data_IF_180561869100
#
_entry.id   IF_180561869100
#
_cell.length_a   1.000
_cell.length_b   1.000
_cell.length_c   1.000
_cell.angle_alpha   90.00
_cell.angle_beta   90.00
_cell.angle_gamma   90.00
#
_symmetry.space_group_name_H-M   'P 1'
#
loop_
_entity.id
_entity.type
_entity.pdbx_description
1 polymer ?
#
# COMPACT_ATOMS: atom_id res chain seq x y z
N UNK A 1 22.61 -6.15 8.21
CA UNK A 1 21.54 -5.84 7.72
C UNK A 1 21.35 -5.62 6.47
N UNK A 2 20.86 -6.13 5.39
CA UNK A 2 20.67 -5.74 4.11
C UNK A 2 20.36 -4.39 3.39
N UNK A 3 20.84 -3.92 2.46
CA UNK A 3 20.35 -2.57 2.21
C UNK A 3 19.36 -2.69 1.67
N UNK A 4 18.48 -3.61 1.06
CA UNK A 4 17.35 -4.10 1.16
C UNK A 4 16.13 -3.21 1.87
N UNK A 5 16.71 -4.16 3.48
CA UNK A 5 15.25 -3.94 4.65
C UNK A 5 15.96 -2.84 5.19
N UNK A 6 16.97 -1.71 4.82
CA UNK A 6 17.35 -0.42 5.23
C UNK A 6 16.40 0.38 4.27
N UNK A 7 16.81 0.08 2.81
CA UNK A 7 15.49 0.95 1.89
C UNK A 7 14.29 0.87 1.78
N UNK A 8 14.03 -0.65 2.58
CA UNK A 8 12.70 -0.99 2.65
C UNK A 8 11.69 -0.28 3.95
N UNK A 9 12.54 0.00 4.71
CA UNK A 9 11.77 0.59 6.19
C UNK A 9 11.71 2.33 5.89
N UNK A 10 12.86 2.76 5.17
CA UNK A 10 12.83 4.16 4.36
C UNK A 10 11.77 4.78 3.70
N UNK A 11 11.45 4.03 2.74
CA UNK A 11 10.27 3.65 1.93
C UNK A 11 8.88 3.67 2.42
N UNK A 12 9.15 2.71 3.75
CA UNK A 12 7.24 2.78 3.70
C UNK A 12 7.36 3.68 5.01
N UNK A 13 8.70 4.12 5.68
CA UNK A 13 8.18 5.17 6.65
C UNK A 13 7.81 7.06 5.53
N UNK A 14 8.61 6.66 4.82
CA UNK A 14 7.95 7.93 3.82
C UNK A 14 6.59 7.58 3.08
N UNK A 15 5.93 6.42 2.79
CA UNK A 15 4.77 6.32 2.08
C UNK A 15 3.90 6.34 3.39
N UNK A 16 4.31 5.49 4.32
CA UNK A 16 3.20 5.57 5.56
C UNK A 16 3.86 5.78 6.98
N UNK A 17 3.80 6.73 7.28
CA UNK A 17 4.46 7.45 8.52
C UNK A 17 3.64 6.94 9.98
N UNK A 18 4.34 6.51 10.67
CA UNK A 18 4.10 5.78 12.13
C UNK A 18 3.30 4.71 11.82
N UNK A 19 3.30 3.86 10.90
CA UNK A 19 3.26 2.60 10.71
C UNK A 19 4.22 1.72 11.05
N UNK A 20 5.86 2.11 10.84
CA UNK A 20 6.85 1.59 11.82
C UNK A 20 7.70 2.67 12.88
N UNK A 21 7.40 2.75 14.49
CA UNK A 21 8.59 3.55 15.00
C UNK A 21 9.68 3.61 14.44
N UNK A 22 9.85 4.73 14.52
CA UNK A 22 11.60 5.17 14.68
C UNK A 22 12.48 4.40 14.97
N UNK A 23 12.15 4.11 16.27
CA UNK A 23 13.14 3.50 16.54
C UNK A 23 13.58 1.66 16.45
N UNK A 24 12.53 1.33 16.13
CA UNK A 24 12.07 -0.33 15.85
C UNK A 24 13.01 -0.46 15.21
N UNK A 25 13.63 -2.01 16.74
CA UNK A 25 14.96 -2.69 16.11
C UNK A 25 14.73 -4.42 15.31
N UNK A 26 13.20 -4.80 16.02
CA UNK A 26 13.04 -6.27 15.67
C UNK A 26 11.24 -5.68 15.14
N UNK A 27 11.17 -6.33 13.85
CA UNK A 27 9.75 -6.16 13.18
C UNK A 27 9.43 -7.52 12.95
N UNK A 28 9.77 -8.66 13.87
CA UNK A 28 9.65 -9.92 13.85
C UNK A 28 8.53 -10.17 15.31
N UNK A 29 7.92 -11.42 15.49
CA UNK A 29 6.92 -11.41 16.55
C UNK A 29 7.23 -12.67 16.62
N UNK A 30 7.04 -13.67 17.83
CA UNK A 30 6.90 -15.07 18.01
C UNK A 30 5.56 -15.75 17.38
N UNK A 31 4.80 -15.22 17.11
CA UNK A 31 3.17 -15.26 16.32
C UNK A 31 3.80 -16.43 15.47
N UNK A 32 2.39 -16.95 14.54
CA UNK A 32 2.33 -17.31 13.24
C UNK A 32 2.82 -16.18 12.07
N UNK A 33 3.76 -17.12 11.12
CA UNK A 33 4.17 -15.97 10.44
C UNK A 33 4.83 -14.80 11.15
N UNK A 34 5.60 -14.94 12.28
CA UNK A 34 6.44 -13.81 12.92
C UNK A 34 6.75 -12.67 12.06
N UNK A 35 7.77 -13.49 11.02
CA UNK A 35 8.51 -12.60 10.11
C UNK A 35 8.26 -12.53 8.70
N UNK A 36 7.15 -12.34 8.65
CA UNK A 36 6.31 -11.84 7.26
C UNK A 36 6.51 -10.48 6.88
N UNK A 37 6.17 -9.55 8.58
CA UNK A 37 6.83 -8.20 7.90
C UNK A 37 8.17 -7.93 7.39
N UNK A 38 8.92 -8.76 8.22
CA UNK A 38 10.80 -8.14 7.67
C UNK A 38 10.50 -9.11 6.01
N UNK A 39 10.38 -10.46 5.75
CA UNK A 39 9.74 -10.57 4.18
C UNK A 39 9.28 -9.15 3.84
N UNK A 40 8.41 -8.71 3.82
CA UNK A 40 7.48 -7.53 3.46
C UNK A 40 8.52 -6.52 2.92
N UNK A 41 9.14 -6.17 4.34
CA UNK A 41 9.86 -4.87 3.77
C UNK A 41 11.49 -5.10 2.60
N UNK A 42 12.04 -6.49 3.17
CA UNK A 42 12.68 -7.21 1.95
C UNK A 42 12.35 -7.07 1.00
N UNK A 43 11.72 -7.60 0.45
CA UNK A 43 10.84 -7.70 -1.28
C UNK A 43 10.27 -7.07 -1.67
N UNK A 44 9.25 -6.59 -1.09
CA UNK A 44 8.37 -5.37 -1.62
C UNK A 44 8.62 -3.89 -1.35
N UNK A 45 9.05 -3.48 -0.37
CA UNK A 45 9.13 -2.28 -0.17
C UNK A 45 10.89 -2.05 -0.42
N UNK A 46 11.92 -2.93 -0.01
CA UNK A 46 13.40 -2.52 -0.37
C UNK A 46 13.72 -2.94 -2.02
N UNK A 47 13.13 -4.29 -2.47
CA UNK A 47 13.60 -4.10 -3.81
C UNK A 47 12.38 -3.72 -5.02
N UNK A 48 10.96 -3.91 -4.44
CA UNK A 48 10.40 -3.24 -5.85
C UNK A 48 10.00 -2.12 -6.01
N UNK A 49 9.61 -1.30 -4.81
CA UNK A 49 9.02 0.36 -4.04
C UNK A 49 10.13 1.23 -4.51
N UNK A 50 11.28 0.59 -4.48
CA UNK A 50 12.72 1.14 -4.94
C UNK A 50 12.83 1.47 -6.29
N UNK A 51 12.55 0.38 -7.26
CA UNK A 51 12.90 0.40 -9.10
C UNK A 51 12.38 1.88 -9.27
N UNK A 52 13.54 2.25 -10.11
CA UNK A 52 13.21 3.51 -11.25
C UNK A 52 12.53 3.48 -12.26
N UNK A 53 11.73 1.89 -12.80
CA UNK A 53 11.13 1.86 -13.99
C UNK A 53 9.83 2.00 -13.75
N UNK A 54 9.27 2.44 -12.95
CA UNK A 54 7.80 3.22 -12.75
C UNK A 54 8.14 4.13 -11.05
N UNK A 55 7.35 5.16 -11.42
CA UNK A 55 7.63 5.85 -10.15
C UNK A 55 6.57 5.62 -9.34
N UNK A 56 6.41 6.47 -8.20
CA UNK A 56 5.93 5.69 -6.79
C UNK A 56 4.16 5.91 -7.21
N UNK A 57 4.02 7.03 -7.83
CA UNK A 57 2.75 7.27 -8.02
C UNK A 57 1.83 6.31 -8.96
N UNK A 58 2.51 5.85 -10.05
CA UNK A 58 2.18 4.90 -10.83
C UNK A 58 2.36 3.53 -9.92
N UNK A 59 3.20 3.36 -9.73
CA UNK A 59 3.32 1.79 -8.20
C UNK A 59 1.76 2.07 -7.80
N UNK A 60 1.38 2.99 -7.04
CA UNK A 60 0.29 2.87 -6.17
C UNK A 60 -0.97 2.49 -7.48
N UNK A 61 -1.19 3.07 -8.11
CA UNK A 61 -2.22 2.84 -9.33
C UNK A 61 -2.08 1.46 -9.74
N UNK A 62 -1.41 0.62 -10.16
CA UNK A 62 -1.21 -0.80 -10.43
C UNK A 62 -1.78 -1.62 -8.87
N UNK A 63 -1.07 -0.81 -7.56
CA UNK A 63 -1.40 -1.73 -6.18
C UNK A 63 -2.86 -1.33 -6.11
N UNK A 64 -3.46 -0.37 -6.33
CA UNK A 64 -4.76 -0.30 -6.00
C UNK A 64 -5.27 -1.12 -6.54
N UNK A 65 -5.26 -1.52 -8.31
CA UNK A 65 -5.71 -1.80 -8.82
C UNK A 65 -6.01 -3.27 -8.52
N UNK A 66 -4.94 -3.93 -8.27
CA UNK A 66 -4.67 -5.11 -8.15
C UNK A 66 -5.60 -5.53 -6.42
N UNK A 67 -5.32 -5.04 -5.53
CA UNK A 67 -6.19 -5.05 -4.48
C UNK A 67 -7.26 -4.96 -4.43
N UNK A 68 -7.23 -4.03 -5.22
CA UNK A 68 -9.00 -4.21 -5.38
C UNK A 68 -9.62 -5.61 -6.17
N UNK A 69 -8.74 -6.02 -6.57
CA UNK A 69 -9.27 -7.31 -7.85
C UNK A 69 -9.43 -8.60 -6.55
N UNK A 70 -8.10 -8.35 -5.66
CA UNK A 70 -8.39 -9.50 -4.90
C UNK A 70 -8.89 -9.67 -3.96
N UNK A 71 -10.00 -7.86 -3.68
CA UNK A 71 -10.82 -7.98 -2.37
C UNK A 71 -9.69 -7.96 -1.16
N UNK A 72 -8.38 -7.38 -1.01
CA UNK A 72 -7.63 -7.45 0.17
C UNK A 72 -8.09 -6.01 0.86
N UNK A 73 -9.16 -6.03 1.70
CA UNK A 73 -9.66 -4.88 1.61
C UNK A 73 -8.43 -3.85 3.43
N UNK A 74 -8.22 -5.00 3.84
CA UNK A 74 -6.87 -4.62 4.81
C UNK A 74 -6.01 -4.19 4.16
N UNK A 75 -5.64 -4.22 3.24
CA UNK A 75 -4.17 -3.93 2.61
C UNK A 75 -4.51 -2.65 1.94
N UNK A 76 -5.62 -2.30 1.48
CA UNK A 76 -6.36 -1.33 1.02
C UNK A 76 -6.28 0.27 2.18
N UNK A 77 -6.84 -0.62 3.42
CA UNK A 77 -6.86 0.30 4.41
C UNK A 77 -5.23 0.86 4.44
N UNK A 78 -4.32 0.75 4.68
CA UNK A 78 -2.87 1.45 4.28
C UNK A 78 -2.85 1.81 2.79
N UNK A 79 -2.97 1.16 1.67
CA UNK A 79 -2.70 1.69 0.54
C UNK A 79 -3.26 2.83 -0.01
N UNK A 80 -4.87 3.03 0.20
CA UNK A 80 -4.93 4.63 -0.11
C UNK A 80 -4.34 5.52 0.75
N UNK A 81 -3.95 5.55 1.83
CA UNK A 81 -3.11 6.74 2.04
C UNK A 81 -2.42 6.88 1.51
N UNK A 82 -0.93 5.78 0.98
CA UNK A 82 -0.44 5.75 0.55
C UNK A 82 -0.51 6.33 -0.86
N UNK A 83 -1.53 6.30 -1.22
CA UNK A 83 -1.31 6.53 -2.82
C UNK A 83 -1.46 8.27 -2.70
N UNK A 84 -2.52 8.05 -1.28
CA UNK A 84 -2.14 10.13 -1.51
C UNK A 84 -0.95 10.53 -1.31
N UNK A 85 -0.17 9.60 -0.32
CA UNK A 85 0.89 10.21 0.15
C UNK A 85 1.78 10.19 -1.72
N UNK A 86 2.06 9.11 -2.12
CA UNK A 86 2.40 9.02 -3.79
C UNK A 86 2.05 10.02 -4.92
N UNK A 87 1.22 11.11 -4.39
CA UNK A 87 0.82 11.95 -5.02
C UNK A 87 -0.89 11.58 -5.95
N UNK A 88 -1.60 10.86 -5.73
CA UNK A 88 -3.15 10.51 -6.28
C UNK A 88 -3.76 11.33 -5.50
N UNK A 89 -5.11 12.11 -6.33
CA UNK A 89 -5.79 12.95 -5.80
C UNK A 89 -6.98 12.07 -5.42
N UNK A 90 -7.76 12.62 -4.75
CA UNK A 90 -9.05 11.53 -4.42
C UNK A 90 -10.27 11.07 -5.03
N UNK A 91 -10.07 12.60 -6.46
CA UNK A 91 -10.84 12.43 -7.77
C UNK A 91 -10.22 10.99 -8.53
N UNK A 92 -9.00 11.56 -8.19
CA UNK A 92 -7.93 10.14 -9.22
C UNK A 92 -8.55 8.79 -8.54
N UNK A 93 -7.85 8.88 -7.48
CA UNK A 93 -8.84 7.47 -6.48
C UNK A 93 -10.21 7.10 -6.58
N UNK A 94 -10.93 7.84 -6.86
CA UNK A 94 -12.38 7.47 -7.27
C UNK A 94 -12.05 6.79 -8.67
N UNK A 95 -11.81 8.03 -9.37
CA UNK A 95 -11.89 6.98 -11.31
C UNK A 95 -10.99 5.64 -11.26
N UNK A 96 -9.79 5.17 -10.30
CA UNK A 96 -9.49 4.13 -10.35
C UNK A 96 -10.74 3.26 -9.89
N UNK A 97 -11.27 3.17 -8.45
CA UNK A 97 -12.93 2.64 -8.30
C UNK A 97 -13.47 2.42 -9.54
N UNK A 98 -14.27 3.33 -9.84
CA UNK A 98 -15.07 3.34 -11.49
C UNK A 98 -14.41 2.15 -12.27
N UNK A 99 -12.93 2.45 -12.56
CA UNK A 99 -12.21 1.52 -13.70
C UNK A 99 -12.21 0.19 -13.18
N UNK A 100 -12.33 -0.28 -12.23
CA UNK A 100 -12.14 -1.51 -12.04
C UNK A 100 -13.56 -2.37 -12.05
N UNK A 101 -14.84 -1.20 -11.38
CA UNK A 101 -16.22 -2.01 -11.69
C UNK A 101 -16.38 -2.73 -13.31
N UNK A 102 -15.42 -2.66 -14.45
CA UNK A 102 -14.90 -3.19 -15.76
C UNK A 102 -13.87 -4.58 -15.70
N UNK A 103 -13.37 -4.24 -14.66
CA UNK A 103 -12.05 -5.18 -14.76
C UNK A 103 -12.24 -6.37 -13.77
N UNK A 104 -12.84 -6.21 -12.11
CA UNK A 104 -12.94 -6.54 -10.91
C UNK A 104 -14.56 -6.93 -11.00
N UNK A 105 -15.27 -6.21 -11.74
CA UNK A 105 -16.43 -6.44 -10.80
C UNK A 105 -17.31 -5.02 -10.01
N UNK A 106 -18.41 -5.14 -10.20
CA UNK A 106 -18.81 -4.19 -9.30
C UNK A 106 -18.90 -4.32 -7.47
N UNK A 107 -18.88 -5.52 -7.04
CA UNK A 107 -19.13 -5.90 -5.86
C UNK A 107 -17.62 -5.69 -5.25
N UNK A 108 -16.74 -5.62 -6.24
CA UNK A 108 -15.02 -5.64 -5.45
C UNK A 108 -14.76 -4.03 -5.86
N UNK A 109 -15.22 -3.50 -6.29
CA UNK A 109 -15.75 -1.91 -6.24
C UNK A 109 -15.76 -1.54 -5.45
N UNK A 110 -17.24 -1.90 -5.16
CA UNK A 110 -17.77 -1.26 -3.73
C UNK A 110 -17.64 -1.65 -2.87
N UNK A 111 -16.82 -2.85 -2.50
CA UNK A 111 -16.20 -3.62 -1.13
C UNK A 111 -14.49 -1.90 -0.58
N UNK A 112 -13.64 -1.78 -2.13
CA UNK A 112 -12.91 -0.78 -2.25
C UNK A 112 -13.51 0.58 -1.50
N UNK A 113 -14.83 1.05 -2.48
CA UNK A 113 -14.94 2.22 -1.87
C UNK A 113 -15.45 2.58 -0.28
N UNK A 114 -16.19 1.17 -0.21
CA UNK A 114 -16.42 1.65 1.73
C UNK A 114 -14.69 1.80 2.49
N UNK A 115 -13.74 0.89 1.84
CA UNK A 115 -12.73 1.19 2.53
C UNK A 115 -12.25 2.62 2.50
N UNK A 116 -12.33 3.13 0.96
CA UNK A 116 -11.52 4.12 1.06
C UNK A 116 -12.44 5.16 1.48
N UNK A 117 -13.59 5.40 2.06
CA UNK A 117 -14.60 6.41 2.54
C UNK A 117 -14.27 6.15 4.37
N UNK A 118 -13.77 4.74 4.71
CA UNK A 118 -13.45 4.64 6.13
C UNK A 118 -11.80 5.49 6.28
N UNK A 119 -11.14 5.35 5.57
CA UNK A 119 -9.78 6.14 5.92
C UNK A 119 -9.29 6.98 5.21
N UNK A 120 -10.21 7.39 4.13
CA UNK A 120 -9.79 8.86 3.46
C UNK A 120 -10.76 9.88 3.72
N UNK A 121 -10.31 10.82 4.29
CA UNK A 121 -11.30 12.08 4.62
C UNK A 121 -11.35 13.02 3.73
N UNK A 122 -12.52 13.20 3.23
CA UNK A 122 -12.65 14.88 2.44
C UNK A 122 -13.00 15.56 3.18
N UNK A 123 -12.02 16.62 3.34
CA UNK A 123 -11.63 18.01 3.85
C UNK A 123 -12.94 18.96 3.11
#
# INVERSE_FOLDING_TARGET
>A
MTDARAQGLEVLREMLPGLVPDNATALRDDGVAGELLELGLDHVFGSLWTRTGLDRRSRSLVTLGALIALRATEELKAHFPIAVRNGLTIDEISEVIYHMTGYAGYPAAASARAVAREVLARS
#
